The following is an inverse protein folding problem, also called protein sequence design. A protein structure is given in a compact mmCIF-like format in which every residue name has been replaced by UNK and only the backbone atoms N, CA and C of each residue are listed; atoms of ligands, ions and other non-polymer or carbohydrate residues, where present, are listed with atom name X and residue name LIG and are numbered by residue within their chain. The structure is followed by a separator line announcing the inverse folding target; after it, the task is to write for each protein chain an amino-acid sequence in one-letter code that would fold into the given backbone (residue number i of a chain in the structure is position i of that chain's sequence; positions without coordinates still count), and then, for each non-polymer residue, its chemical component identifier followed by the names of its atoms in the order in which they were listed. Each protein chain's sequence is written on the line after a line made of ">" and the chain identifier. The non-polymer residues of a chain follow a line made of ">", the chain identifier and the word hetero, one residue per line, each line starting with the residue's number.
data_IF_914145269922
#
_entry.id   IF_914145269922
#
_cell.length_a   1.000
_cell.length_b   1.000
_cell.length_c   1.000
_cell.angle_alpha   90.00
_cell.angle_beta   90.00
_cell.angle_gamma   90.00
#
_symmetry.space_group_name_H-M   'P 1'
#
loop_
_entity.id
_entity.type
_entity.pdbx_description
1 polymer ?
#
# COMPACT_ATOMS: atom_id res chain seq x y z
N UNK A 1 -15.97 12.66 -1.70
CA UNK A 1 -15.91 11.63 -0.58
C UNK A 1 -14.72 12.58 0.57
N UNK A 2 -15.54 13.21 1.56
CA UNK A 2 -15.13 13.64 2.86
C UNK A 2 -16.20 12.76 3.82
N UNK A 3 -15.79 12.98 5.19
CA UNK A 3 -16.94 13.07 6.02
C UNK A 3 -17.04 14.14 6.75
N UNK A 4 -18.73 14.87 6.31
CA UNK A 4 -18.52 16.08 7.40
C UNK A 4 -18.44 15.96 8.92
N UNK A 5 -17.75 16.39 9.30
CA UNK A 5 -17.59 16.27 11.01
C UNK A 5 -18.96 17.11 11.69
N UNK A 6 -18.90 16.77 13.17
CA UNK A 6 -20.56 17.48 13.72
C UNK A 6 -20.47 18.86 13.30
N UNK A 7 -19.43 19.54 12.94
CA UNK A 7 -19.46 21.09 13.08
C UNK A 7 -19.54 21.50 11.61
N UNK A 8 -19.70 20.51 10.44
CA UNK A 8 -19.54 21.26 9.13
C UNK A 8 -18.44 21.01 8.47
N UNK A 9 -17.28 20.42 9.64
CA UNK A 9 -15.74 20.35 8.95
C UNK A 9 -15.63 19.16 8.02
N UNK A 10 -14.94 19.15 7.01
CA UNK A 10 -14.48 18.27 6.15
C UNK A 10 -13.28 17.70 6.52
N UNK A 11 -13.63 16.40 6.91
CA UNK A 11 -12.40 15.88 8.24
C UNK A 11 -11.71 14.94 6.42
N UNK A 12 -10.44 15.47 5.78
CA UNK A 12 -10.04 14.48 4.72
C UNK A 12 -8.45 13.54 5.32
N UNK A 13 -9.00 13.29 6.75
CA UNK A 13 -7.53 12.39 7.49
C UNK A 13 -7.39 11.59 6.84
N UNK A 14 -6.22 11.08 6.00
CA UNK A 14 -5.98 10.18 5.00
C UNK A 14 -6.44 8.52 5.81
N UNK A 15 -6.14 8.27 6.96
CA UNK A 15 -6.26 7.07 8.04
C UNK A 15 -7.45 6.40 8.25
N UNK A 16 -8.96 7.21 8.44
CA UNK A 16 -9.64 7.09 9.07
C UNK A 16 -10.45 6.71 8.08
N UNK A 17 -11.36 7.67 7.67
CA UNK A 17 -12.28 8.45 6.77
C UNK A 17 -12.32 8.99 5.40
N UNK A 18 -10.74 9.59 5.20
CA UNK A 18 -10.64 10.10 4.08
C UNK A 18 -10.04 9.16 3.16
N UNK A 19 -9.20 10.09 1.65
CA UNK A 19 -8.81 9.44 0.67
C UNK A 19 -7.42 9.39 1.18
N UNK A 20 -7.13 7.67 0.50
CA UNK A 20 -5.32 7.60 0.95
C UNK A 20 -5.12 6.56 -0.66
N UNK A 21 -4.04 7.58 -1.43
CA UNK A 21 -3.50 7.04 -1.93
C UNK A 21 -1.86 6.16 -2.10
N UNK A 22 -1.99 4.68 -1.98
CA UNK A 22 -0.68 4.41 -1.58
C UNK A 22 -0.33 3.30 -2.54
N UNK A 23 -1.18 3.11 -3.96
CA UNK A 23 -0.76 2.11 -4.70
C UNK A 23 -0.64 3.23 -6.03
N UNK A 24 0.19 2.68 -7.07
CA UNK A 24 0.51 3.07 -8.63
C UNK A 24 1.62 1.89 -8.98
N UNK A 25 0.95 1.85 -10.27
CA UNK A 25 1.47 0.93 -11.53
C UNK A 25 0.18 1.27 -12.61
N UNK A 26 1.22 1.21 -13.41
CA UNK A 26 1.24 0.96 -15.05
C UNK A 26 0.32 -0.35 -15.32
N UNK A 27 -0.31 -0.30 -16.30
CA UNK A 27 -1.00 -1.16 -17.62
C UNK A 27 0.27 -1.95 -18.18
N UNK A 28 0.47 -3.26 -18.38
CA UNK A 28 1.58 -3.41 -19.20
C UNK A 28 2.07 -2.63 -20.67
N UNK A 29 0.98 -2.22 -21.30
CA UNK A 29 1.22 -1.68 -22.18
C UNK A 29 1.52 0.11 -21.82
N UNK A 30 1.64 0.18 -20.84
CA UNK A 30 2.21 1.93 -20.31
C UNK A 30 1.06 3.03 -20.27
N UNK A 31 0.27 2.30 -20.79
CA UNK A 31 -1.13 3.67 -21.10
C UNK A 31 -1.78 4.14 -20.40
N UNK A 32 -2.01 3.36 -19.42
CA UNK A 32 -3.12 3.59 -17.92
C UNK A 32 -2.38 3.46 -17.16
N UNK A 33 -2.36 4.62 -15.99
CA UNK A 33 -2.12 4.42 -14.55
C UNK A 33 -3.08 4.06 -13.86
N UNK A 34 -2.73 2.79 -12.82
CA UNK A 34 -3.50 2.46 -12.12
C UNK A 34 -3.44 3.23 -10.37
N UNK A 35 -4.30 4.08 -9.98
CA UNK A 35 -3.97 4.62 -8.54
C UNK A 35 -5.01 3.38 -7.60
N UNK A 36 -3.95 2.79 -6.91
CA UNK A 36 -4.77 2.36 -5.92
C UNK A 36 -4.27 2.45 -4.37
N UNK A 37 -6.15 2.38 -4.17
CA UNK A 37 -6.49 3.46 -2.83
C UNK A 37 -6.28 2.44 -1.25
N UNK A 38 -5.73 2.80 -0.14
CA UNK A 38 -5.54 2.02 0.98
C UNK A 38 -7.27 2.19 1.69
N UNK A 39 -7.33 3.71 1.12
CA UNK A 39 -8.81 4.11 1.62
C UNK A 39 -9.54 4.88 1.06
N UNK A 40 -11.02 4.95 0.60
CA UNK A 40 -11.80 3.78 0.94
C UNK A 40 -11.65 2.63 0.35
N UNK A 41 -12.49 1.89 1.37
CA UNK A 41 -12.71 0.00 0.87
C UNK A 41 -14.25 0.42 1.05
N UNK A 42 -14.90 0.69 -0.40
CA UNK A 42 -16.27 0.43 -0.15
C UNK A 42 -16.59 -0.84 -0.40
N UNK A 43 -17.90 -1.24 0.51
CA UNK A 43 -18.40 -3.01 0.60
C UNK A 43 -17.03 -3.85 0.45
N UNK A 44 -16.18 -3.95 1.40
CA UNK A 44 -15.26 -4.45 1.93
C UNK A 44 -14.30 -4.83 0.37
N UNK A 45 -14.52 -3.98 -0.59
CA UNK A 45 -13.48 -4.00 -1.19
C UNK A 45 -12.74 -3.11 -1.91
N UNK A 46 -11.31 -3.38 -2.18
CA UNK A 46 -10.74 -2.15 -2.15
C UNK A 46 -10.27 -1.95 -3.84
N UNK A 47 -10.66 -0.42 -4.30
CA UNK A 47 -10.25 0.29 -5.11
C UNK A 47 -9.09 0.20 -5.86
N UNK A 48 -9.36 0.10 -6.99
CA UNK A 48 -8.32 0.61 -8.07
C UNK A 48 -8.45 1.40 -9.19
N UNK A 49 -7.69 2.74 -9.27
CA UNK A 49 -9.11 3.60 -10.12
C UNK A 49 -8.07 3.98 -11.50
N UNK A 50 -8.26 3.47 -12.73
CA UNK A 50 -8.21 3.58 -13.91
C UNK A 50 -7.72 5.38 -14.00
N UNK A 51 -6.21 5.79 -14.56
CA UNK A 51 -6.03 6.84 -15.07
C UNK A 51 -5.76 6.87 -16.61
N UNK A 52 -6.62 7.17 -17.73
CA UNK A 52 -6.71 6.59 -18.97
C UNK A 52 -5.44 7.51 -19.82
N UNK A 53 -5.25 8.89 -19.20
CA UNK A 53 -4.39 10.05 -19.84
C UNK A 53 -3.19 10.34 -19.13
N UNK A 54 -2.32 9.86 -18.33
CA UNK A 54 -1.01 9.87 -17.50
C UNK A 54 -0.34 11.06 -18.14
N UNK A 55 0.09 10.70 -19.48
CA UNK A 55 0.82 11.57 -20.27
C UNK A 55 0.81 12.88 -20.56
N UNK A 56 -0.81 12.88 -20.80
CA UNK A 56 -1.15 14.26 -21.35
C UNK A 56 -1.49 15.10 -19.85
N UNK A 57 -1.85 14.06 -18.74
CA UNK A 57 -1.86 15.13 -17.28
C UNK A 57 -0.62 15.65 -17.21
N UNK A 58 0.39 14.80 -17.07
CA UNK A 58 1.77 14.93 -16.92
C UNK A 58 2.25 16.23 -17.96
N UNK A 59 2.42 15.98 -19.00
CA UNK A 59 3.29 16.71 -19.61
C UNK A 59 2.83 18.12 -20.26
N UNK A 60 1.06 17.72 -20.37
CA UNK A 60 0.22 19.12 -21.14
C UNK A 60 -0.65 19.56 -20.16
N UNK A 61 -0.45 19.34 -18.63
CA UNK A 61 -1.72 20.15 -17.50
C UNK A 61 -2.95 19.17 -18.04
N UNK A 62 -3.31 19.04 -18.79
CA UNK A 62 -4.28 18.42 -19.56
C UNK A 62 -5.41 17.83 -18.21
N UNK A 63 -6.53 17.68 -17.93
CA UNK A 63 -7.51 16.98 -17.29
C UNK A 63 -7.67 15.78 -17.12
N UNK A 64 -7.84 15.20 -16.01
CA UNK A 64 -7.65 13.95 -15.84
C UNK A 64 -8.77 13.11 -16.43
N UNK A 65 -8.75 11.82 -17.25
CA UNK A 65 -10.06 10.98 -17.63
C UNK A 65 -9.69 9.40 -16.86
N UNK A 66 -10.63 9.59 -15.75
CA UNK A 66 -10.42 8.81 -15.35
C UNK A 66 -11.24 7.23 -15.87
N UNK A 67 -11.28 6.16 -15.77
CA UNK A 67 -11.50 4.93 -15.97
C UNK A 67 -13.00 4.35 -14.96
N UNK A 68 -13.77 3.27 -15.44
CA UNK A 68 -14.51 2.70 -14.14
C UNK A 68 -13.71 2.45 -13.06
N UNK A 69 -14.41 2.73 -11.59
CA UNK A 69 -13.67 1.54 -10.80
C UNK A 69 -13.24 0.72 -10.49
N UNK A 70 -11.72 -0.19 -10.51
CA UNK A 70 -12.19 -1.63 -10.24
C UNK A 70 -12.11 -2.08 -8.72
N UNK A 71 -13.13 -3.42 -7.95
CA UNK A 71 -13.29 -3.30 -7.24
C UNK A 71 -12.76 -4.67 -7.46
N UNK A 72 -11.74 -5.23 -6.30
CA UNK A 72 -10.96 -5.81 -5.93
C UNK A 72 -11.09 -6.76 -4.62
N UNK A 73 -11.73 -7.83 -4.15
CA UNK A 73 -11.90 -8.48 -2.92
C UNK A 73 -10.32 -8.67 -2.35
N UNK A 74 -10.06 -8.06 -1.40
CA UNK A 74 -8.53 -8.36 -0.84
C UNK A 74 -9.23 -8.38 0.86
N UNK A 75 -10.26 -9.07 0.61
CA UNK A 75 -10.61 -9.49 2.35
C UNK A 75 -10.92 -8.12 3.33
N UNK A 76 -11.46 -7.30 2.69
CA UNK A 76 -11.67 -6.33 3.77
C UNK A 76 -10.33 -5.44 3.70
N UNK A 77 -9.32 -5.52 3.31
CA UNK A 77 -7.79 -4.67 2.92
C UNK A 77 -7.44 -3.71 2.14
N UNK A 78 -7.29 -2.41 2.40
CA UNK A 78 -6.80 -1.52 1.43
C UNK A 78 -5.79 -1.86 0.45
N UNK A 79 -5.47 -1.38 -0.64
CA UNK A 79 -4.32 -1.53 -1.25
C UNK A 79 -2.98 -0.44 -0.51
N UNK A 80 -1.68 -1.21 -0.61
CA UNK A 80 -0.66 -0.65 0.29
C UNK A 80 0.57 -0.41 -0.78
N UNK A 81 0.37 -1.12 -1.37
CA UNK A 81 1.12 -1.55 -3.07
C UNK A 81 0.86 -2.44 -3.97
N UNK A 82 0.84 -1.72 -5.10
CA UNK A 82 0.52 -2.85 -6.18
C UNK A 82 1.68 -2.67 -7.72
N UNK A 83 2.25 -3.68 -8.05
CA UNK A 83 3.23 -4.09 -8.99
C UNK A 83 2.67 -4.67 -9.98
N UNK A 84 3.16 -4.75 -11.42
CA UNK A 84 3.09 -5.36 -12.37
C UNK A 84 4.69 -6.07 -12.83
N UNK A 85 4.18 -7.31 -13.14
CA UNK A 85 5.57 -8.37 -12.80
C UNK A 85 5.13 -8.82 -14.81
N UNK A 86 5.93 -8.30 -15.66
CA UNK A 86 5.98 -8.74 -16.85
C UNK A 86 6.40 -10.35 -16.85
N UNK A 87 7.31 -10.87 -16.01
CA UNK A 87 7.57 -12.06 -16.02
C UNK A 87 6.37 -13.27 -15.78
N UNK A 88 5.58 -12.65 -14.56
CA UNK A 88 4.27 -13.61 -14.35
C UNK A 88 3.09 -12.78 -15.16
N UNK A 89 3.35 -11.77 -15.84
CA UNK A 89 2.28 -11.15 -16.55
C UNK A 89 0.83 -11.05 -15.61
N UNK A 90 1.07 -10.87 -14.32
CA UNK A 90 0.70 -10.56 -13.23
C UNK A 90 0.43 -8.96 -12.56
N UNK A 91 -0.06 -8.80 -12.07
CA UNK A 91 -0.21 -7.54 -10.73
C UNK A 91 0.09 -8.39 -9.49
N UNK A 92 1.08 -7.87 -8.21
CA UNK A 92 1.24 -8.38 -7.47
C UNK A 92 0.49 -6.80 -6.10
N UNK A 93 -0.25 -7.19 -5.40
CA UNK A 93 -0.91 -6.24 -4.72
C UNK A 93 -0.46 -6.43 -3.11
N UNK A 94 -0.09 -5.77 -2.58
CA UNK A 94 0.07 -5.36 -0.79
C UNK A 94 -1.60 -5.41 -0.45
N UNK A 95 -1.96 -6.00 0.40
CA UNK A 95 -3.28 -5.33 1.25
C UNK A 95 -3.05 -5.04 2.23
N UNK A 96 -3.43 -4.63 3.17
CA UNK A 96 -3.03 -4.28 4.24
C UNK A 96 -4.60 -3.50 5.23
N UNK A 97 -4.56 -3.51 6.59
CA UNK A 97 -5.87 -2.89 7.43
C UNK A 97 -5.90 -1.45 6.75
N UNK A 98 -6.80 -0.87 7.25
CA UNK A 98 -7.57 0.09 7.44
C UNK A 98 -7.19 1.21 8.64
N UNK A 99 -7.33 0.22 9.72
CA UNK A 99 -7.70 0.24 10.99
C UNK A 99 -6.55 -0.50 12.08
N UNK A 100 -5.17 -1.02 11.79
CA UNK A 100 -3.98 -2.02 12.14
C UNK A 100 -4.61 -2.97 12.74
N UNK A 101 -6.02 -3.72 12.37
CA UNK A 101 -6.66 -4.75 13.02
C UNK A 101 -6.08 -6.26 12.62
N UNK A 102 -6.36 -5.83 10.98
CA UNK A 102 -5.71 -6.83 10.18
C UNK A 102 -4.21 -7.20 9.87
N UNK A 103 -3.78 -8.67 9.59
CA UNK A 103 -2.59 -8.48 8.99
C UNK A 103 -2.52 -8.38 7.39
N UNK A 104 -1.49 -7.90 7.01
CA UNK A 104 -0.72 -7.71 5.80
C UNK A 104 -0.77 -9.00 4.72
N UNK A 105 -1.18 -8.76 3.88
CA UNK A 105 -1.05 -9.69 2.29
C UNK A 105 -0.80 -9.46 1.59
N UNK A 106 -0.22 -10.66 0.69
CA UNK A 106 0.20 -10.73 -0.88
C UNK A 106 -0.61 -11.29 -1.65
N UNK A 107 -1.77 -10.82 -2.46
CA UNK A 107 -2.36 -11.19 -3.61
C UNK A 107 -1.35 -11.28 -4.58
N UNK A 108 -2.18 -12.40 -5.89
CA UNK A 108 -1.63 -12.01 -7.12
C UNK A 108 -3.06 -11.67 -7.98
N UNK A 109 -3.23 -10.56 -9.05
CA UNK A 109 -4.24 -10.74 -9.90
C UNK A 109 -3.73 -10.73 -11.12
N UNK A 110 -4.67 -11.00 -12.63
CA UNK A 110 -4.26 -10.94 -13.51
C UNK A 110 -4.92 -9.74 -14.64
N UNK A 111 -5.06 -8.93 -13.55
CA UNK A 111 -5.68 -7.17 -14.87
C UNK A 111 -7.12 -7.59 -15.12
N UNK A 112 -7.57 -8.86 -15.39
CA UNK A 112 -9.20 -9.25 -15.64
C UNK A 112 -10.11 -8.60 -14.45
N UNK A 113 -11.14 -7.93 -14.52
CA UNK A 113 -12.05 -7.21 -13.26
C UNK A 113 -12.97 -8.50 -13.26
N UNK A 114 -13.43 -9.18 -13.76
CA UNK A 114 -14.19 -10.08 -14.07
C UNK A 114 -13.24 -11.60 -12.74
N UNK A 115 -11.94 -11.22 -12.69
CA UNK A 115 -11.47 -12.48 -11.86
C UNK A 115 -11.04 -11.64 -10.53
N UNK A 116 -11.10 -12.96 -9.70
CA UNK A 116 -10.48 -12.30 -8.21
C UNK A 116 -9.22 -12.32 -7.94
N UNK A 117 -8.62 -11.58 -7.08
CA UNK A 117 -7.35 -11.58 -6.91
C UNK A 117 -6.98 -13.11 -5.93
N UNK A 118 -6.17 -13.79 -6.32
CA UNK A 118 -5.52 -14.97 -5.27
C UNK A 118 -4.74 -14.71 -4.05
N UNK A 119 -5.13 -15.25 -3.08
CA UNK A 119 -4.26 -14.80 -1.79
C UNK A 119 -3.42 -15.46 -1.96
N UNK A 120 -2.30 -15.45 -1.96
CA UNK A 120 -0.64 -15.83 -1.73
C UNK A 120 0.01 -16.02 -0.22
N UNK A 121 -0.07 -15.06 0.45
CA UNK A 121 0.72 -14.88 1.45
C UNK A 121 0.47 -13.80 2.65
N UNK A 122 0.32 -14.38 4.08
CA UNK A 122 -0.33 -13.28 5.33
C UNK A 122 1.14 -13.23 5.66
N UNK A 123 1.47 -12.11 6.23
CA UNK A 123 2.03 -11.59 7.43
C UNK A 123 1.38 -10.91 8.46
N UNK A 124 1.88 -12.26 9.56
CA UNK A 124 1.15 -11.90 10.99
C UNK A 124 2.23 -10.63 11.58
N UNK A 125 3.88 -10.82 11.54
CA UNK A 125 4.92 -10.28 11.94
C UNK A 125 5.33 -9.20 11.25
N UNK A 126 5.13 -8.79 10.28
CA UNK A 126 5.53 -7.71 9.29
C UNK A 126 4.45 -7.05 8.41
N UNK A 127 4.97 -5.53 8.50
CA UNK A 127 4.15 -4.72 7.89
C UNK A 127 4.67 -4.31 6.14
N UNK A 128 4.55 -5.44 5.11
CA UNK A 128 5.16 -4.71 3.52
C UNK A 128 4.15 -3.73 3.10
N UNK A 129 4.59 -2.82 2.61
CA UNK A 129 4.05 -1.29 2.03
C UNK A 129 4.77 -0.99 0.61
N UNK A 130 5.82 -1.71 0.14
CA UNK A 130 6.26 -1.63 -0.91
C UNK A 130 6.57 -3.05 -1.48
N UNK A 131 6.47 -3.33 -2.97
CA UNK A 131 7.13 -4.77 -3.45
C UNK A 131 7.96 -3.93 -4.69
N UNK A 132 8.96 -4.52 -4.64
CA UNK A 132 9.51 -4.19 -6.09
C UNK A 132 9.99 -5.61 -6.63
N UNK A 133 9.76 -5.61 -8.20
CA UNK A 133 9.83 -6.53 -8.93
C UNK A 133 10.94 -6.45 -9.85
N UNK A 134 11.63 -7.61 -10.27
CA UNK A 134 12.73 -7.84 -11.15
C UNK A 134 12.18 -8.10 -12.73
N UNK A 135 12.93 -7.47 -13.54
CA UNK A 135 12.89 -7.86 -14.83
C UNK A 135 13.18 -9.35 -14.87
N UNK A 136 12.52 -9.68 -16.05
CA UNK A 136 12.86 -11.66 -16.14
C UNK A 136 13.17 -12.22 -14.73
N UNK A 137 12.36 -12.17 -14.09
CA UNK A 137 12.72 -12.80 -12.33
C UNK A 137 11.48 -13.10 -11.99
N UNK A 138 11.31 -14.44 -10.88
CA UNK A 138 10.13 -14.95 -10.62
C UNK A 138 10.21 -14.27 -9.30
N UNK A 139 11.42 -13.53 -8.77
CA UNK A 139 11.44 -13.09 -7.38
C UNK A 139 10.74 -11.96 -6.90
N UNK A 140 9.86 -11.29 -6.36
CA UNK A 140 9.40 -10.36 -5.86
C UNK A 140 10.32 -9.99 -4.55
N UNK A 141 10.41 -8.68 -4.19
CA UNK A 141 11.25 -8.01 -3.22
C UNK A 141 9.98 -7.42 -2.50
N UNK A 142 9.70 -7.19 -1.29
CA UNK A 142 9.03 -6.80 -0.33
C UNK A 142 9.60 -6.03 0.51
N UNK A 143 8.97 -4.75 1.27
CA UNK A 143 9.81 -4.10 1.99
C UNK A 143 8.74 -3.49 3.02
N UNK A 144 9.03 -4.02 4.20
CA UNK A 144 8.42 -3.34 5.78
C UNK A 144 8.57 -1.85 6.11
N UNK A 145 7.32 -1.35 6.18
CA UNK A 145 7.73 -0.12 7.19
C UNK A 145 7.17 -0.75 8.71
N UNK A 146 8.81 -0.34 9.35
CA UNK A 146 9.12 -0.69 10.72
C UNK A 146 9.14 0.20 11.53
N UNK A 147 9.33 1.54 11.17
CA UNK A 147 8.99 2.64 12.26
C UNK A 147 8.34 2.52 13.22
N UNK A 148 7.24 1.60 13.64
CA UNK A 148 6.51 1.45 14.52
C UNK A 148 6.81 0.38 15.75
N UNK A 149 7.79 -0.39 14.64
CA UNK A 149 8.49 -1.54 16.10
C UNK A 149 9.27 -0.87 16.86
N UNK A 150 9.24 -1.94 17.96
CA UNK A 150 9.70 -1.39 19.52
C UNK A 150 11.16 -1.88 19.86
N UNK A 151 12.11 -0.94 20.33
CA UNK A 151 13.63 -1.29 20.98
C UNK A 151 13.29 -0.90 22.38
N UNK A 152 14.12 -1.78 22.98
CA UNK A 152 14.42 -0.96 24.07
C UNK A 152 15.77 -0.42 24.54
N UNK A 153 16.11 0.87 24.67
CA UNK A 153 16.44 1.83 24.90
C UNK A 153 16.47 2.81 26.05
N UNK A 154 17.46 3.76 26.12
CA UNK A 154 17.85 4.71 27.40
C UNK A 154 16.81 5.82 27.00
N UNK A 155 16.16 6.90 27.85
CA UNK A 155 15.47 8.28 27.38
C UNK A 155 16.47 8.69 26.50
N UNK A 156 17.49 8.77 26.78
CA UNK A 156 18.58 9.59 25.82
C UNK A 156 18.82 9.23 24.48
N UNK A 157 18.35 8.21 24.16
CA UNK A 157 18.54 7.40 22.51
C UNK A 157 17.14 7.87 22.07
N UNK A 158 15.82 8.09 22.43
CA UNK A 158 14.74 8.64 21.60
C UNK A 158 14.44 9.57 21.76
N UNK A 159 14.14 10.17 20.85
CA UNK A 159 13.05 11.75 20.89
C UNK A 159 11.25 11.71 21.66
N UNK A 160 10.70 10.09 21.69
CA UNK A 160 9.68 9.85 22.74
C UNK A 160 9.67 9.87 24.00
N UNK A 161 8.93 9.98 24.97
CA UNK A 161 8.68 9.71 25.89
C UNK A 161 8.81 8.19 26.29
N UNK A 162 9.91 7.48 27.21
CA UNK A 162 9.41 5.84 26.99
C UNK A 162 8.54 5.25 27.74
N UNK A 163 8.11 4.37 27.09
CA UNK A 163 7.20 3.62 28.26
C UNK A 163 7.84 2.16 28.49
N UNK A 164 8.11 1.57 29.51
CA UNK A 164 8.80 0.56 29.96
C UNK A 164 9.73 0.23 29.40
N UNK A 165 10.60 1.27 29.00
CA UNK A 165 12.05 1.08 28.78
C UNK A 165 11.70 1.38 27.39
N UNK A 166 10.54 1.34 26.26
CA UNK A 166 10.74 0.93 24.71
C UNK A 166 10.42 2.32 24.00
N UNK A 167 11.04 2.18 23.02
CA UNK A 167 10.82 3.33 21.96
C UNK A 167 10.50 3.14 20.35
N UNK A 168 9.81 3.34 19.53
CA UNK A 168 9.68 3.31 18.68
C UNK A 168 11.00 3.29 17.44
N UNK A 169 11.01 2.54 16.49
CA UNK A 169 11.76 2.56 16.05
C UNK A 169 12.00 4.45 14.88
N UNK A 170 11.09 4.78 14.65
CA UNK A 170 11.00 6.33 13.86
C UNK A 170 11.28 7.10 14.96
N UNK A 171 11.18 6.88 16.32
CA UNK A 171 11.65 8.01 17.51
C UNK A 171 12.91 7.77 17.90
N UNK A 172 13.56 6.85 17.34
CA UNK A 172 15.23 6.83 18.02
C UNK A 172 16.00 8.31 16.99
N UNK A 173 17.17 8.99 18.38
CA UNK A 173 17.72 9.90 17.48
C UNK A 173 19.19 9.51 16.43
N UNK A 174 18.97 8.41 16.87
CA UNK A 174 20.50 7.69 15.75
C UNK A 174 19.75 7.38 14.78
N UNK A 175 20.14 7.97 13.46
CA UNK A 175 19.52 7.19 12.22
C UNK A 175 20.12 5.60 11.82
N UNK A 176 21.48 5.63 12.40
CA UNK A 176 22.08 4.49 11.72
C UNK A 176 21.31 3.30 12.72
N UNK A 177 20.98 3.48 13.89
CA UNK A 177 20.05 2.40 14.44
C UNK A 177 18.74 2.43 13.94
N UNK A 178 17.98 2.90 12.97
CA UNK A 178 16.73 3.22 12.30
C UNK A 178 16.99 1.57 11.25
N UNK A 179 16.07 0.80 11.06
CA UNK A 179 15.82 -0.28 10.25
C UNK A 179 14.65 -0.50 9.69
N UNK A 180 14.74 -0.74 8.87
CA UNK A 180 13.34 -1.89 7.95
C UNK A 180 13.41 -3.56 7.40
N UNK A 181 12.61 -4.07 7.73
CA UNK A 181 12.71 -5.18 7.25
C UNK A 181 12.14 -5.83 5.69
N UNK A 182 13.44 -6.43 4.96
CA UNK A 182 12.72 -6.63 3.40
C UNK A 182 12.68 -8.41 3.25
N UNK A 183 12.00 -9.01 2.88
CA UNK A 183 11.84 -10.16 2.42
C UNK A 183 12.05 -10.51 0.71
N UNK A 184 11.96 -11.58 0.44
CA UNK A 184 12.58 -11.72 -0.93
C UNK A 184 11.33 -13.32 -1.29
N UNK A 185 10.66 -13.61 -2.30
CA UNK A 185 9.91 -14.30 -2.48
C UNK A 185 9.35 -14.50 -3.59
N UNK A 186 10.02 -16.05 -3.84
CA UNK A 186 9.90 -16.90 -4.88
C UNK A 186 8.50 -16.81 -5.87
N UNK A 187 7.86 -16.29 -7.07
CA UNK A 187 6.32 -17.14 -7.16
C UNK A 187 6.95 -18.35 -8.62
N UNK A 188 6.51 -19.45 -8.09
CA UNK A 188 6.79 -20.50 -9.13
C UNK A 188 5.12 -20.19 -10.09
#
# INVERSE_FOLDING_TARGET
>A
IGQVGKNGDIFLAPKENGLNIEGLTSSPDGKIIYIGLRNPVPNNKALLIPLKNAEDVILKSAKPLLGDPIYLNLDKRGIRSVEYSSFHNKYFIIGGSIDNEMQSALYSWSGDKELLPKLLKLFPDMNPEAIAVQDNSAMLHLFSDDGNVKYKVTQEETNEKLSNGFSSCKSLKNSNKKRFRSITININ
#
